data_IF_343854994067
#
_entry.id   IF_343854994067
#
_cell.length_a   1.000
_cell.length_b   1.000
_cell.length_c   1.000
_cell.angle_alpha   90.00
_cell.angle_beta   90.00
_cell.angle_gamma   90.00
#
_symmetry.space_group_name_H-M   'P 1'
#
loop_
_entity.id
_entity.type
_entity.pdbx_description
1 polymer ?
#
# COMPACT_ATOMS: atom_id res chain seq x y z
N UNK A 1 -20.50 8.20 -6.77
CA UNK A 1 -19.19 8.45 -6.59
C UNK A 1 -18.20 7.55 -5.14
N UNK A 2 -18.40 7.98 -4.45
CA UNK A 2 -18.03 7.18 -3.19
C UNK A 2 -18.40 5.23 -3.45
N UNK A 3 -19.00 4.93 -3.84
CA UNK A 3 -19.13 3.28 -4.52
C UNK A 3 -18.16 3.05 -5.40
N UNK A 4 -17.81 3.48 -5.91
CA UNK A 4 -17.14 3.41 -7.05
C UNK A 4 -15.29 3.94 -6.87
N UNK A 5 -15.17 4.73 -5.89
CA UNK A 5 -13.89 4.73 -5.16
C UNK A 5 -13.75 3.72 -4.80
N UNK A 6 -14.76 3.42 -3.55
CA UNK A 6 -14.33 2.26 -2.35
C UNK A 6 -14.28 0.50 -3.57
N UNK A 7 -14.86 0.41 -4.84
CA UNK A 7 -14.45 -0.28 -5.47
C UNK A 7 -12.93 -0.47 -6.06
N UNK A 8 -12.76 0.56 -6.95
CA UNK A 8 -11.22 0.93 -6.96
C UNK A 8 -10.16 0.76 -6.31
N UNK A 9 -10.68 0.86 -4.49
CA UNK A 9 -10.07 1.03 -3.66
C UNK A 9 -9.97 -0.34 -3.50
N UNK A 10 -10.83 -1.44 -3.27
CA UNK A 10 -10.54 -2.95 -3.60
C UNK A 10 -9.92 -3.62 -4.24
N UNK A 11 -10.09 -3.27 -4.95
CA UNK A 11 -9.67 -3.81 -6.26
C UNK A 11 -7.87 -3.42 -6.22
N UNK A 12 -7.80 -1.97 -5.89
CA UNK A 12 -6.48 -1.27 -6.12
C UNK A 12 -5.79 -2.64 -5.04
N UNK A 13 -6.09 -2.39 -3.64
CA UNK A 13 -5.71 -2.83 -2.33
C UNK A 13 -5.51 -4.88 -2.56
N UNK A 14 -6.80 -4.93 -3.34
CA UNK A 14 -6.28 -6.87 -3.35
C UNK A 14 -5.12 -6.64 -4.50
N UNK A 15 -4.80 -5.74 -5.65
CA UNK A 15 -3.68 -5.96 -6.17
C UNK A 15 -2.36 -6.07 -6.04
N UNK A 16 -2.54 -4.62 -5.33
CA UNK A 16 -1.44 -4.64 -3.84
C UNK A 16 -1.04 -5.53 -2.98
N UNK A 17 -2.05 -6.19 -2.28
CA UNK A 17 -1.64 -7.66 -1.77
C UNK A 17 -1.02 -8.30 -2.12
N UNK A 18 -1.76 -9.04 -3.29
CA UNK A 18 -1.20 -10.11 -4.25
C UNK A 18 0.42 -9.87 -4.65
N UNK A 19 0.85 -8.61 -5.43
CA UNK A 19 2.08 -8.01 -5.63
C UNK A 19 2.58 -8.42 -4.34
N UNK A 20 2.35 -7.66 -3.34
CA UNK A 20 3.30 -8.10 -1.83
C UNK A 20 3.56 -9.31 -1.53
N UNK A 21 2.18 -10.29 -1.61
CA UNK A 21 2.82 -11.75 -1.59
C UNK A 21 3.86 -12.25 -2.42
N UNK A 22 3.87 -11.92 -4.19
CA UNK A 22 4.47 -12.26 -4.97
C UNK A 22 5.91 -12.10 -4.04
N UNK A 23 5.91 -11.03 -3.93
CA UNK A 23 7.34 -9.95 -3.19
C UNK A 23 8.14 -10.44 -2.51
N UNK A 24 7.13 -11.24 -1.01
CA UNK A 24 7.70 -11.82 -0.18
C UNK A 24 8.14 -13.31 -0.58
N UNK A 25 7.36 -13.72 -0.98
CA UNK A 25 7.53 -15.87 -1.93
C UNK A 25 8.77 -15.08 -2.28
N UNK A 26 9.30 -14.21 -3.27
CA UNK A 26 10.35 -14.34 -4.64
C UNK A 26 11.52 -13.77 -3.32
N UNK A 27 11.21 -12.77 -2.34
CA UNK A 27 12.42 -12.21 -1.66
C UNK A 27 12.88 -13.56 -0.60
N UNK A 28 11.85 -13.89 0.16
CA UNK A 28 12.06 -14.79 1.05
C UNK A 28 12.48 -16.43 0.78
N UNK A 29 12.65 -16.72 -0.93
CA UNK A 29 13.05 -17.72 -1.42
C UNK A 29 14.67 -17.60 -2.33
N UNK A 30 15.23 -16.33 -1.70
CA UNK A 30 16.67 -15.70 -1.90
C UNK A 30 17.51 -15.20 -0.94
N UNK A 31 16.69 -14.78 0.33
CA UNK A 31 17.36 -14.31 1.50
C UNK A 31 17.04 -15.03 2.20
N UNK A 32 16.40 -15.76 2.73
CA UNK A 32 15.39 -16.71 3.92
C UNK A 32 14.01 -16.00 4.62
N UNK A 33 13.82 -16.74 5.91
CA UNK A 33 12.14 -16.74 5.96
C UNK A 33 12.11 -15.84 7.24
N UNK A 34 13.19 -16.01 8.25
CA UNK A 34 12.78 -14.66 9.16
C UNK A 34 12.12 -13.94 9.62
N UNK A 35 12.11 -13.23 8.72
CA UNK A 35 11.24 -11.86 8.65
C UNK A 35 9.59 -12.17 8.04
N UNK A 36 9.37 -13.52 7.63
CA UNK A 36 7.72 -13.23 6.88
C UNK A 36 6.95 -13.70 8.35
N UNK A 37 7.48 -14.42 9.63
CA UNK A 37 6.71 -14.05 10.75
C UNK A 37 6.10 -12.91 11.31
N UNK A 38 7.05 -11.79 10.78
CA UNK A 38 6.72 -10.21 11.61
C UNK A 38 5.73 -9.89 9.98
N UNK A 39 6.38 -10.36 9.19
CA UNK A 39 5.09 -9.21 7.80
C UNK A 39 4.27 -10.66 7.15
N UNK A 40 3.11 -11.24 7.90
CA UNK A 40 2.22 -12.38 7.80
C UNK A 40 1.88 -11.88 6.79
N UNK A 41 1.48 -12.73 5.97
CA UNK A 41 0.33 -12.48 4.43
C UNK A 41 -0.44 -12.40 4.44
N UNK A 42 -1.32 -12.67 5.81
CA UNK A 42 -2.77 -11.90 6.10
C UNK A 42 -2.71 -10.62 6.32
N UNK A 43 -1.48 -10.11 7.09
CA UNK A 43 -1.43 -8.55 7.60
C UNK A 43 -0.75 -7.71 6.35
N UNK A 44 -0.08 -8.48 5.03
CA UNK A 44 0.06 -7.60 3.80
C UNK A 44 -1.14 -7.90 3.82
N UNK A 45 -2.27 -8.51 3.10
CA UNK A 45 -3.34 -8.13 2.35
C UNK A 45 -4.48 -7.54 3.19
N UNK A 46 -4.49 -7.57 4.33
CA UNK A 46 -5.11 -6.37 5.12
C UNK A 46 -4.74 -5.25 5.02
N UNK A 47 -3.41 -4.84 5.48
CA UNK A 47 -3.04 -3.54 5.50
C UNK A 47 -3.36 -2.75 3.58
N UNK A 48 -3.42 -3.88 2.90
CA UNK A 48 -3.01 -3.21 1.17
C UNK A 48 -4.00 -2.77 1.43
N UNK A 49 -5.56 -3.63 1.86
CA UNK A 49 -7.36 -3.54 1.50
C UNK A 49 -7.28 -2.38 2.18
N UNK A 50 -7.25 -2.29 2.72
CA UNK A 50 -7.45 -0.94 3.71
C UNK A 50 -6.81 0.61 3.54
N UNK A 51 -5.35 -0.08 3.34
CA UNK A 51 -4.45 1.75 3.32
C UNK A 51 -5.83 1.94 1.43
N UNK A 52 -5.88 1.17 1.16
CA UNK A 52 -6.53 1.58 -0.36
C UNK A 52 -7.72 1.92 0.12
N UNK A 53 -8.81 1.36 1.02
CA UNK A 53 -10.26 1.96 0.61
C UNK A 53 -10.20 3.08 1.72
N UNK A 54 -8.63 3.19 3.02
CA UNK A 54 -8.88 4.91 3.48
C UNK A 54 -8.73 5.88 2.29
N UNK A 55 -8.10 5.42 1.19
CA UNK A 55 -7.38 6.10 0.21
C UNK A 55 -8.98 6.77 -0.54
N UNK A 56 -9.03 5.67 -0.67
CA UNK A 56 -10.85 5.77 -1.15
C UNK A 56 -11.45 6.93 -0.86
N UNK A 57 -12.28 6.73 0.67
CA UNK A 57 -12.54 7.38 1.47
C UNK A 57 -12.13 9.34 1.25
N UNK A 58 -10.56 9.02 1.67
CA UNK A 58 -9.96 10.56 1.44
C UNK A 58 -10.03 11.19 0.58
N UNK A 59 -9.96 10.61 -0.52
CA UNK A 59 -10.06 11.05 -2.34
C UNK A 59 -11.74 11.27 -2.20
N UNK A 60 -12.33 10.65 -2.04
CA UNK A 60 -14.15 11.12 -1.55
C UNK A 60 -14.08 12.83 -1.19
N UNK A 61 -13.48 12.66 0.22
CA UNK A 61 -13.98 13.41 0.93
C UNK A 61 -12.85 14.97 0.32
N UNK A 62 -11.93 15.04 -0.25
CA UNK A 62 -11.14 16.21 -0.66
C UNK A 62 -11.88 16.48 -1.99
N UNK A 63 -12.66 15.34 -2.73
CA UNK A 63 -13.29 16.07 -3.98
C UNK A 63 -14.58 16.69 -3.84
N UNK A 64 -14.92 16.78 -2.18
CA UNK A 64 -16.15 17.63 -2.05
C UNK A 64 -15.97 19.04 -1.25
N UNK A 65 -14.44 19.22 -1.11
CA UNK A 65 -13.75 20.56 -0.94
C UNK A 65 -13.05 21.54 -2.00
N UNK A 66 -12.27 20.27 -2.45
CA UNK A 66 -11.38 21.10 -3.72
C UNK A 66 -11.52 21.05 -5.18
N UNK A 67 -12.57 20.21 -5.40
CA UNK A 67 -13.04 19.90 -6.97
C UNK A 67 -12.09 19.36 -8.35
N UNK A 68 -11.92 20.57 -8.65
CA UNK A 68 -10.97 20.18 -9.90
C UNK A 68 -9.59 20.05 -9.60
N UNK A 69 -9.32 20.40 -8.57
CA UNK A 69 -7.86 20.15 -7.91
C UNK A 69 -7.80 19.14 -6.85
N UNK A 70 -8.63 18.53 -7.15
CA UNK A 70 -8.96 17.05 -6.26
C UNK A 70 -7.99 15.87 -6.64
N UNK A 71 -7.18 15.84 -7.85
CA UNK A 71 -6.39 14.87 -8.39
C UNK A 71 -5.17 14.91 -7.92
N UNK A 72 -4.22 16.49 -8.31
CA UNK A 72 -3.44 16.98 -7.97
C UNK A 72 -3.11 16.73 -6.11
N UNK A 73 -3.51 17.43 -5.74
CA UNK A 73 -3.75 17.41 -4.25
C UNK A 73 -3.83 16.02 -3.56
N UNK A 74 -4.83 15.28 -3.82
CA UNK A 74 -4.94 13.67 -3.19
C UNK A 74 -3.63 12.85 -3.65
N UNK A 75 -2.89 13.18 -4.93
CA UNK A 75 -1.63 12.45 -6.01
C UNK A 75 -0.20 12.92 -5.05
N UNK A 76 -0.79 13.86 -4.82
CA UNK A 76 0.81 14.53 -3.75
C UNK A 76 0.53 13.93 -2.72
N UNK A 77 -0.58 13.97 -1.96
CA UNK A 77 -0.87 13.65 -0.44
C UNK A 77 -0.86 12.21 -0.09
N UNK A 78 -1.71 11.70 -1.26
CA UNK A 78 -1.25 9.72 -0.88
C UNK A 78 0.40 9.75 -1.65
N UNK A 79 0.68 9.99 -2.53
CA UNK A 79 2.69 9.76 -2.38
C UNK A 79 3.45 10.09 -1.13
N UNK A 80 3.49 11.48 -0.89
CA UNK A 80 3.69 11.95 0.71
C UNK A 80 3.79 10.85 1.54
N UNK A 81 2.28 10.49 2.04
CA UNK A 81 2.14 9.27 2.74
C UNK A 81 2.47 8.05 2.47
N UNK A 82 2.80 7.58 1.29
CA UNK A 82 3.36 6.38 1.03
C UNK A 82 4.69 6.35 1.71
N UNK A 83 5.35 7.93 1.25
CA UNK A 83 6.86 7.80 1.84
C UNK A 83 6.89 7.89 3.23
N UNK A 84 6.23 8.64 3.54
CA UNK A 84 6.03 9.05 5.12
C UNK A 84 5.73 7.01 5.82
N UNK A 85 4.72 6.53 5.49
CA UNK A 85 5.18 5.01 5.71
C UNK A 85 5.76 3.99 6.07
N UNK A 86 7.15 4.40 4.87
CA UNK A 86 8.29 3.59 4.82
C UNK A 86 9.24 3.99 6.37
N UNK A 87 9.31 4.70 6.73
CA UNK A 87 9.47 5.28 8.15
C UNK A 87 9.08 3.98 9.46
N UNK A 88 7.86 3.54 9.22
CA UNK A 88 7.77 2.67 10.04
C UNK A 88 8.48 0.90 9.93
N UNK A 89 8.52 0.44 8.77
CA UNK A 89 9.64 -0.44 8.97
C UNK A 89 11.19 0.12 8.84
N UNK A 90 11.66 0.85 8.72
CA UNK A 90 13.21 1.67 9.10
C UNK A 90 13.27 1.80 10.36
N UNK A 91 12.21 1.81 11.38
CA UNK A 91 12.40 2.23 12.47
C UNK A 91 11.95 1.10 13.44
N UNK A 92 11.68 -0.18 12.55
CA UNK A 92 10.91 -1.26 13.37
C UNK A 92 11.92 -2.01 13.86
N UNK A 93 11.40 -2.34 15.34
CA UNK A 93 12.61 -2.57 16.16
C UNK A 93 12.02 -4.74 16.44
N UNK A 94 12.48 -5.73 15.71
CA UNK A 94 12.45 -6.82 15.22
C UNK A 94 12.68 -7.81 16.59
N UNK A 95 11.85 -8.90 17.24
CA UNK A 95 11.75 -9.65 18.31
C UNK A 95 13.39 -10.25 18.04
N UNK A 96 14.39 -10.72 19.37
CA UNK A 96 15.64 -10.62 19.28
C UNK A 96 15.99 -12.70 18.71
N UNK A 97 14.48 -13.11 18.64
CA UNK A 97 14.23 -14.53 18.13
C UNK A 97 14.79 -14.54 16.71
N UNK A 98 13.89 -13.16 15.81
CA UNK A 98 14.49 -13.30 14.41
C UNK A 98 15.52 -13.20 13.73
N UNK A 99 15.67 -14.39 12.64
CA UNK A 99 16.36 -14.65 11.96
C UNK A 99 16.75 -13.34 10.72
N UNK A 100 17.91 -13.06 11.04
CA UNK A 100 18.63 -11.67 9.68
C UNK A 100 17.69 -10.61 9.64
N UNK A 101 17.22 -9.83 10.92
CA UNK A 101 16.31 -8.86 10.93
C UNK A 101 16.47 -7.69 10.22
N UNK A 102 18.14 -7.45 9.58
CA UNK A 102 18.57 -6.04 8.93
C UNK A 102 17.89 -6.77 7.36
N UNK A 103 17.21 -7.79 6.64
CA UNK A 103 16.22 -8.02 5.93
C UNK A 103 14.98 -7.26 6.33
N UNK A 104 14.26 -6.87 6.99
CA UNK A 104 13.39 -6.53 7.06
C UNK A 104 12.77 -5.42 6.14
N UNK A 105 13.35 -4.55 6.17
CA UNK A 105 13.43 -3.25 5.70
C UNK A 105 13.44 -3.33 4.35
N UNK A 106 14.23 -4.25 3.73
CA UNK A 106 14.26 -4.45 2.04
C UNK A 106 13.47 -5.17 1.76
N UNK A 107 12.33 -5.80 2.17
CA UNK A 107 11.24 -6.52 2.09
C UNK A 107 9.95 -5.64 2.42
N UNK A 108 9.91 -4.83 3.22
CA UNK A 108 8.97 -4.27 3.42
C UNK A 108 8.68 -2.79 2.77
N UNK A 109 9.83 -1.98 2.74
CA UNK A 109 9.51 -0.55 2.31
C UNK A 109 9.15 -0.80 0.32
N UNK A 110 9.26 -1.76 -0.26
CA UNK A 110 9.01 -1.43 -1.37
C UNK A 110 7.50 -2.11 -1.28
N UNK A 111 6.90 -2.72 -0.83
CA UNK A 111 5.29 -3.42 -0.41
C UNK A 111 4.57 -2.15 -0.16
N UNK A 112 5.28 -0.73 0.55
CA UNK A 112 4.24 0.32 0.43
C UNK A 112 3.95 0.98 -0.35
N UNK A 113 5.05 1.08 -1.13
CA UNK A 113 4.54 1.97 -2.86
C UNK A 113 3.33 0.89 -3.53
N UNK A 114 3.14 -0.17 -3.50
CA UNK A 114 2.40 -1.02 -4.06
C UNK A 114 0.71 -0.77 -4.54
N UNK A 115 0.03 0.01 -2.63
CA UNK A 115 -1.07 0.51 -2.91
C UNK A 115 -1.28 1.69 -3.70
N UNK A 116 -0.21 2.56 -3.97
CA UNK A 116 -0.15 3.97 -4.32
C UNK A 116 0.09 3.68 -6.03
N UNK A 117 0.80 2.88 -6.31
CA UNK A 117 1.20 2.13 -7.79
C UNK A 117 -0.11 1.50 -8.56
N UNK A 118 -0.58 0.78 -7.64
CA UNK A 118 -2.06 0.29 -8.07
C UNK A 118 -3.38 1.07 -8.68
N UNK A 119 -3.33 2.07 -7.26
CA UNK A 119 -4.11 2.91 -7.42
C UNK A 119 -3.83 3.84 -8.83
N UNK A 120 -2.77 4.46 -8.99
CA UNK A 120 -2.54 5.55 -10.01
C UNK A 120 -2.89 4.62 -11.42
N UNK A 121 -2.49 3.64 -11.36
CA UNK A 121 -2.60 2.68 -12.61
C UNK A 121 -4.23 2.52 -12.98
N UNK A 122 -5.04 1.92 -12.02
CA UNK A 122 -5.99 1.29 -12.00
C UNK A 122 -7.43 2.55 -12.28
N UNK A 123 -6.86 3.99 -11.40
CA UNK A 123 -8.05 4.99 -11.61
C UNK A 123 -8.46 5.40 -12.76
N UNK A 124 -7.91 5.51 -13.95
CA UNK A 124 -8.07 5.70 -15.13
C UNK A 124 -9.63 4.78 -15.76
N UNK A 125 -9.40 3.61 -15.29
CA UNK A 125 -10.20 2.87 -15.75
C UNK A 125 -11.78 2.71 -15.00
N UNK A 126 -11.73 3.38 -13.39
CA UNK A 126 -12.85 3.50 -12.58
C UNK A 126 -13.06 4.82 -12.76
N UNK A 127 -12.30 5.85 -13.06
CA UNK A 127 -13.11 7.23 -13.04
C UNK A 127 -12.09 8.28 -13.98
N UNK A 128 -12.28 7.69 -15.45
CA UNK A 128 -12.10 8.42 -16.33
C UNK A 128 -12.67 10.08 -16.56
N UNK A 129 -13.58 10.14 -15.71
CA UNK A 129 -14.56 11.35 -15.55
C UNK A 129 -15.01 12.12 -14.12
N UNK A 130 -14.11 12.21 -13.41
CA UNK A 130 -14.98 12.57 -11.61
C UNK A 130 -13.51 13.28 -11.75
#
# INVERSE_FOLDING_TARGET
>A
MLKKLLILGAVSGVLAGIAGLIYQKVYASSLGDGFTNVAKPVNIMISCILGCLIAAVGYFLLSKVLKDKTEAVFNLLFSILTFATILGPIAAKLPLETEMPELFPGLAIPMHFFPALAWFTLKPLFAKSV
#
